data_IF_307692617928
#
_entry.id   IF_307692617928
#
_cell.length_a   1.000
_cell.length_b   1.000
_cell.length_c   1.000
_cell.angle_alpha   90.00
_cell.angle_beta   90.00
_cell.angle_gamma   90.00
#
_symmetry.space_group_name_H-M   'P 1'
#
loop_
_entity.id
_entity.type
_entity.pdbx_description
1 polymer ?
#
# COMPACT_ATOMS: atom_id res chain seq x y z
N UNK A 1 -1.24 -14.32 -24.48
CA UNK A 1 -2.42 -13.85 -24.40
C UNK A 1 -3.07 -14.02 -23.31
N UNK A 2 -3.54 -15.74 -23.10
CA UNK A 2 -4.61 -16.37 -22.58
C UNK A 2 -4.40 -15.90 -21.00
N UNK A 3 -3.12 -15.61 -20.58
CA UNK A 3 -2.77 -15.97 -19.08
C UNK A 3 -2.45 -14.26 -18.67
N UNK A 4 -1.63 -13.74 -19.34
CA UNK A 4 -1.67 -12.39 -19.36
C UNK A 4 -2.51 -11.54 -19.18
N UNK A 5 -3.72 -10.98 -19.67
CA UNK A 5 -4.69 -10.46 -19.59
C UNK A 5 -5.27 -10.33 -18.44
N UNK A 6 -5.81 -11.68 -17.62
CA UNK A 6 -6.65 -12.46 -16.74
C UNK A 6 -5.62 -11.58 -15.56
N UNK A 7 -4.46 -12.04 -15.57
CA UNK A 7 -3.86 -11.32 -14.41
C UNK A 7 -2.91 -9.88 -14.14
N UNK A 8 -3.29 -9.29 -15.11
CA UNK A 8 -2.84 -7.81 -15.04
C UNK A 8 -3.69 -6.91 -15.66
N UNK A 9 -4.70 -7.41 -16.51
CA UNK A 9 -5.40 -6.42 -17.28
C UNK A 9 -7.25 -7.14 -17.20
N UNK A 10 -7.80 -7.47 -16.09
CA UNK A 10 -8.58 -8.53 -15.85
C UNK A 10 -9.99 -7.40 -15.72
N UNK A 11 -10.97 -6.92 -16.26
CA UNK A 11 -11.86 -6.47 -16.82
C UNK A 11 -11.45 -4.96 -17.40
N UNK A 12 -10.49 -5.06 -17.70
CA UNK A 12 -10.04 -3.66 -18.32
C UNK A 12 -10.36 -3.70 -20.28
N UNK A 13 -11.13 -4.58 -20.29
CA UNK A 13 -11.94 -4.47 -21.55
C UNK A 13 -13.17 -4.32 -21.65
N UNK A 14 -13.80 -4.69 -21.14
CA UNK A 14 -15.48 -4.73 -20.53
C UNK A 14 -16.06 -3.02 -21.18
N UNK A 15 -17.38 -3.42 -21.58
CA UNK A 15 -18.32 -2.21 -22.94
C UNK A 15 -17.75 -1.19 -21.58
N UNK A 16 -18.32 -1.25 -20.30
CA UNK A 16 -18.30 -0.01 -18.86
C UNK A 16 -16.79 -0.87 -18.54
N UNK A 17 -15.60 -0.19 -18.66
CA UNK A 17 -14.67 -0.54 -17.66
C UNK A 17 -14.17 0.68 -16.87
N UNK A 18 -15.15 1.68 -16.28
CA UNK A 18 -14.64 3.03 -16.17
C UNK A 18 -14.59 2.63 -14.12
N UNK A 19 -15.23 2.05 -14.00
CA UNK A 19 -15.04 1.13 -12.26
C UNK A 19 -13.52 0.94 -11.99
N UNK A 20 -13.56 -0.24 -12.91
CA UNK A 20 -12.10 -1.01 -12.69
C UNK A 20 -10.61 -0.42 -13.25
N UNK A 21 -10.80 0.57 -14.16
CA UNK A 21 -9.72 1.99 -14.17
C UNK A 21 -9.54 2.74 -12.85
N UNK A 22 -10.97 3.68 -12.60
CA UNK A 22 -10.77 3.92 -11.42
C UNK A 22 -10.11 3.60 -10.68
N UNK A 23 -10.70 2.48 -10.01
CA UNK A 23 -10.10 2.05 -8.98
C UNK A 23 -8.54 1.26 -8.85
N UNK A 24 -8.43 1.04 -9.96
CA UNK A 24 -6.95 0.81 -10.37
C UNK A 24 -5.88 2.12 -10.02
N UNK A 25 -6.28 2.64 -10.82
CA UNK A 25 -5.82 4.54 -10.59
C UNK A 25 -5.34 5.24 -9.04
N UNK A 26 -6.68 5.01 -8.58
CA UNK A 26 -6.71 5.29 -7.51
C UNK A 26 -5.88 4.40 -6.29
N UNK A 27 -6.02 3.26 -6.44
CA UNK A 27 -4.93 2.31 -5.82
C UNK A 27 -3.14 2.79 -6.47
N UNK A 28 -2.91 3.06 -7.56
CA UNK A 28 -1.70 4.09 -7.96
C UNK A 28 -1.27 5.08 -7.51
N UNK A 29 -2.01 5.89 -7.12
CA UNK A 29 -2.10 7.43 -6.46
C UNK A 29 -1.85 7.16 -5.18
N UNK A 30 -2.21 6.40 -3.78
CA UNK A 30 -1.98 5.78 -2.57
C UNK A 30 -0.45 5.27 -2.77
N UNK A 31 -0.57 4.43 -4.21
CA UNK A 31 0.80 4.18 -4.10
C UNK A 31 1.95 5.12 -4.15
N UNK A 32 2.00 5.98 -5.15
CA UNK A 32 2.60 7.21 -4.92
C UNK A 32 2.90 8.25 -3.35
N UNK A 33 1.39 8.25 -2.79
CA UNK A 33 1.21 8.61 -1.80
C UNK A 33 2.20 7.74 -0.85
N UNK A 34 2.43 6.72 -0.95
CA UNK A 34 2.88 5.52 0.50
C UNK A 34 4.53 5.63 -0.10
N UNK A 35 5.21 6.32 -1.25
CA UNK A 35 6.28 5.88 -1.56
C UNK A 35 7.52 7.02 -1.54
N UNK A 36 6.67 8.15 -2.24
CA UNK A 36 6.77 9.40 -2.25
C UNK A 36 5.53 10.75 -1.71
N UNK A 37 5.81 10.60 -0.45
CA UNK A 37 4.34 11.68 -0.32
C UNK A 37 4.74 12.75 -0.08
N UNK A 38 6.03 13.50 -0.87
CA UNK A 38 6.06 15.34 -1.19
C UNK A 38 5.74 15.48 -2.35
N UNK A 39 6.50 14.24 -3.52
CA UNK A 39 5.25 14.38 -5.03
C UNK A 39 4.18 14.53 -4.97
N UNK A 40 3.41 13.09 -4.09
CA UNK A 40 2.11 13.19 -4.14
C UNK A 40 1.08 14.45 -3.81
N UNK A 41 1.71 15.14 -2.55
CA UNK A 41 1.05 16.05 -2.01
C UNK A 41 1.25 17.51 -3.34
N UNK A 42 2.45 17.20 -3.96
CA UNK A 42 2.43 18.21 -4.99
C UNK A 42 1.60 18.26 -6.21
N UNK A 43 1.82 16.94 -6.30
CA UNK A 43 1.11 16.38 -7.79
C UNK A 43 -0.78 16.72 -7.23
N UNK A 44 -0.92 16.67 -6.50
CA UNK A 44 -2.48 16.59 -5.76
C UNK A 44 -2.80 18.20 -5.70
N UNK A 45 -1.73 18.91 -5.22
CA UNK A 45 -1.82 20.26 -5.13
C UNK A 45 -2.10 21.16 -6.05
N UNK A 46 -1.39 21.01 -7.48
CA UNK A 46 -1.27 21.06 -8.73
C UNK A 46 -2.51 20.69 -9.74
N UNK A 47 -3.31 19.57 -8.94
CA UNK A 47 -4.37 18.83 -9.69
C UNK A 47 -4.24 17.87 -10.80
N UNK A 48 -2.76 17.56 -11.03
CA UNK A 48 -2.24 16.66 -11.63
C UNK A 48 -2.13 15.19 -11.52
N UNK A 49 -3.62 14.38 -11.73
CA UNK A 49 -4.14 13.28 -11.21
C UNK A 49 -3.28 11.84 -12.58
N UNK A 50 -3.33 11.12 -11.58
CA UNK A 50 -3.01 9.93 -12.53
C UNK A 50 -3.92 9.40 -13.97
N UNK A 51 -5.15 10.02 -13.84
CA UNK A 51 -5.98 9.73 -14.72
C UNK A 51 -5.78 10.08 -16.44
N UNK A 52 -4.65 11.50 -16.19
CA UNK A 52 -3.94 11.88 -17.35
C UNK A 52 -3.28 11.52 -17.84
N UNK A 53 -2.40 10.91 -17.11
CA UNK A 53 -1.52 10.18 -17.99
C UNK A 53 -0.80 8.77 -17.62
N UNK A 54 -1.60 7.88 -16.91
CA UNK A 54 -0.95 6.63 -16.46
C UNK A 54 -1.98 5.54 -16.94
N UNK A 55 -3.45 5.91 -17.62
CA UNK A 55 -4.00 5.30 -18.54
C UNK A 55 -3.46 4.52 -19.25
N UNK A 56 -2.90 4.43 -20.33
CA UNK A 56 -2.04 4.01 -21.10
C UNK A 56 -0.66 3.36 -20.70
N UNK A 57 -0.18 3.78 -19.72
CA UNK A 57 1.00 3.23 -19.06
C UNK A 57 0.67 1.75 -18.27
N UNK A 58 -0.82 1.28 -17.72
CA UNK A 58 -1.21 0.41 -17.39
C UNK A 58 -2.10 -0.90 -18.56
N UNK A 59 -2.70 0.28 -19.40
CA UNK A 59 -3.37 -0.53 -20.28
C UNK A 59 -2.76 -1.34 -21.76
N UNK A 60 -1.49 -0.66 -21.85
CA UNK A 60 -0.32 -1.18 -22.49
C UNK A 60 0.62 -1.52 -21.66
N UNK A 61 0.70 -2.08 -20.27
CA UNK A 61 1.96 -2.99 -19.70
C UNK A 61 3.27 -2.09 -19.85
N UNK A 62 3.05 -0.42 -20.23
CA UNK A 62 4.31 0.08 -20.39
C UNK A 62 4.91 -0.03 -21.99
N UNK A 63 4.50 -1.16 -23.00
CA UNK A 63 4.78 -0.78 -24.05
C UNK A 63 4.59 -0.14 -25.33
N UNK A 64 3.89 1.17 -24.86
CA UNK A 64 3.29 2.27 -26.01
C UNK A 64 4.63 3.31 -25.49
N UNK A 65 5.42 3.27 -24.27
CA UNK A 65 5.81 4.30 -23.95
C UNK A 65 7.61 3.98 -23.98
N UNK A 66 7.42 2.65 -23.99
CA UNK A 66 9.53 2.28 -24.50
C UNK A 66 9.59 1.80 -25.79
N UNK A 67 10.49 1.77 -26.02
CA UNK A 67 11.36 1.06 -27.39
C UNK A 67 11.09 -0.58 -27.38
N UNK A 68 10.82 -1.34 -27.82
CA UNK A 68 11.01 -2.74 -27.90
C UNK A 68 12.46 -3.43 -27.09
N UNK A 69 13.23 -2.26 -27.37
CA UNK A 69 14.55 -3.18 -26.91
C UNK A 69 14.82 -2.78 -24.78
N UNK A 70 14.12 -1.76 -24.81
CA UNK A 70 13.90 -1.70 -23.02
C UNK A 70 12.66 -2.11 -22.30
N UNK A 71 11.80 -2.63 -23.42
CA UNK A 71 10.65 -3.11 -22.75
C UNK A 71 10.72 -4.52 -22.57
N UNK A 72 11.48 -5.33 -22.96
CA UNK A 72 11.78 -6.48 -22.45
C UNK A 72 12.65 -6.70 -21.40
N UNK A 73 13.60 -5.97 -21.42
CA UNK A 73 14.50 -5.88 -19.71
C UNK A 73 13.38 -5.65 -18.74
N UNK A 74 12.47 -4.71 -18.45
CA UNK A 74 11.49 -4.29 -17.57
C UNK A 74 10.32 -5.61 -17.67
N UNK A 75 10.11 -6.23 -18.71
CA UNK A 75 9.32 -7.41 -18.86
C UNK A 75 9.88 -8.80 -17.70
N UNK A 76 11.02 -8.77 -18.44
CA UNK A 76 11.72 -10.24 -17.60
C UNK A 76 11.29 -9.61 -15.85
N UNK A 77 11.66 -8.71 -15.64
CA UNK A 77 10.62 -8.25 -13.99
C UNK A 77 9.54 -8.61 -13.67
N UNK A 78 8.91 -8.15 -14.81
CA UNK A 78 7.25 -7.84 -14.75
C UNK A 78 6.81 -8.93 -14.59
N UNK A 79 6.81 -10.20 -15.07
CA UNK A 79 6.23 -11.51 -15.70
C UNK A 79 6.57 -11.99 -14.44
N UNK A 80 7.54 -11.91 -13.96
CA UNK A 80 7.75 -12.59 -12.52
C UNK A 80 7.51 -12.43 -11.35
N UNK A 81 6.73 -10.65 -11.21
CA UNK A 81 6.25 -10.06 -10.41
C UNK A 81 4.12 -10.58 -10.18
N UNK A 82 3.91 -10.20 -9.38
CA UNK A 82 2.09 -10.20 -9.14
C UNK A 82 1.98 -9.16 -9.69
N UNK A 83 0.08 -9.50 -9.91
CA UNK A 83 -0.51 -8.76 -10.45
C UNK A 83 -0.49 -6.91 -9.96
N UNK A 84 0.03 -6.75 -8.84
CA UNK A 84 0.36 -5.08 -7.98
C UNK A 84 2.11 -4.60 -8.74
N UNK A 85 2.71 -5.66 -9.32
CA UNK A 85 3.94 -5.04 -9.42
C UNK A 85 4.03 -4.13 -10.53
N UNK A 86 3.68 -3.76 -11.65
CA UNK A 86 3.29 -2.13 -12.37
C UNK A 86 3.05 -1.35 -11.83
N UNK A 87 2.02 -1.31 -10.50
CA UNK A 87 2.15 0.12 -9.99
C UNK A 87 3.63 0.44 -9.28
N UNK A 88 4.66 -0.36 -9.12
CA UNK A 88 5.83 -0.03 -8.64
C UNK A 88 6.81 0.62 -9.83
N UNK A 89 6.75 -0.01 -11.04
CA UNK A 89 7.26 0.66 -12.07
C UNK A 89 6.74 1.82 -12.23
N UNK A 90 5.51 2.05 -12.32
CA UNK A 90 4.62 3.47 -12.38
C UNK A 90 5.21 4.28 -11.57
N UNK A 91 5.57 4.19 -10.32
CA UNK A 91 5.57 4.87 -8.92
C UNK A 91 7.78 4.96 -9.38
N UNK A 92 8.51 4.41 -9.66
CA UNK A 92 9.50 4.52 -9.95
C UNK A 92 9.66 4.95 -11.43
N UNK A 93 9.27 4.92 -12.37
CA UNK A 93 8.93 6.10 -13.25
C UNK A 93 9.13 7.94 -12.91
N UNK A 94 7.88 7.78 -12.35
CA UNK A 94 8.19 9.01 -11.46
C UNK A 94 8.61 9.59 -10.68
N UNK A 95 9.92 8.60 -10.05
CA UNK A 95 10.74 8.92 -8.82
C UNK A 95 12.00 9.20 -9.94
N UNK A 96 12.34 8.66 -10.91
CA UNK A 96 12.84 9.48 -11.91
C UNK A 96 12.76 10.72 -12.29
N UNK A 97 11.55 11.44 -12.83
CA UNK A 97 11.24 12.73 -13.04
C UNK A 97 10.74 13.13 -11.94
N UNK A 98 11.03 12.67 -10.84
CA UNK A 98 10.42 13.47 -9.24
C UNK A 98 11.04 15.20 -9.36
N UNK A 99 12.35 15.52 -9.85
CA UNK A 99 12.97 16.58 -9.46
C UNK A 99 12.45 17.73 -10.79
N UNK A 100 11.79 16.99 -12.12
CA UNK A 100 11.09 17.96 -12.59
C UNK A 100 9.84 18.37 -12.45
N UNK A 101 9.10 17.12 -11.94
CA UNK A 101 7.75 17.42 -11.40
C UNK A 101 7.51 18.18 -10.19
N UNK A 102 8.28 18.26 -9.32
CA UNK A 102 8.45 19.25 -7.80
C UNK A 102 8.88 20.48 -8.39
N UNK A 103 9.71 20.76 -9.49
CA UNK A 103 9.67 22.64 -10.28
C UNK A 103 8.96 22.48 -11.20
N UNK A 104 7.77 22.10 -11.47
CA UNK A 104 6.85 22.38 -12.51
C UNK A 104 5.52 22.22 -12.10
N UNK A 105 4.54 23.40 -12.51
CA UNK A 105 2.88 23.33 -12.31
C UNK A 105 2.14 22.32 -13.35
N UNK A 106 1.13 22.36 -13.21
CA UNK A 106 -0.04 21.27 -14.12
C UNK A 106 0.83 21.39 -15.49
N UNK A 107 0.83 22.69 -16.26
CA UNK A 107 0.95 22.72 -18.17
C UNK A 107 2.11 22.42 -18.33
N UNK A 108 3.11 22.39 -17.53
CA UNK A 108 4.26 21.59 -17.64
C UNK A 108 4.39 20.55 -17.08
N UNK A 109 3.82 19.60 -16.53
CA UNK A 109 3.76 18.22 -16.29
C UNK A 109 3.10 17.81 -17.75
N UNK A 110 2.04 18.27 -17.73
CA UNK A 110 1.22 18.04 -19.16
C UNK A 110 2.29 17.59 -20.30
N UNK A 111 3.22 19.02 -20.47
CA UNK A 111 4.30 18.92 -21.54
C UNK A 111 5.28 17.49 -21.22
N UNK A 112 5.81 17.21 -19.94
CA UNK A 112 6.63 16.17 -19.88
C UNK A 112 6.11 14.90 -20.25
N UNK A 113 4.99 14.76 -19.74
CA UNK A 113 4.87 13.61 -20.29
C UNK A 113 4.19 13.07 -21.93
N UNK A 114 4.07 14.85 -22.66
CA UNK A 114 3.30 14.41 -23.69
C UNK A 114 5.01 13.83 -24.37
N UNK A 115 6.09 14.33 -23.63
CA UNK A 115 7.46 14.48 -24.84
C UNK A 115 8.25 13.68 -23.45
N UNK A 116 7.89 12.51 -23.14
CA UNK A 116 8.82 11.57 -21.68
C UNK A 116 10.44 11.37 -22.09
N UNK A 117 10.51 11.85 -21.47
CA UNK A 117 12.55 12.27 -21.14
C UNK A 117 12.51 10.56 -21.19
N UNK A 118 14.13 10.27 -21.69
CA UNK A 118 15.18 8.72 -21.34
C UNK A 118 14.94 8.30 -19.74
N UNK A 119 13.89 7.34 -19.87
CA UNK A 119 13.95 6.64 -18.41
C UNK A 119 15.03 5.60 -18.37
N UNK A 120 15.62 5.28 -17.73
CA UNK A 120 16.96 4.66 -17.16
C UNK A 120 15.90 3.30 -16.64
N UNK A 121 15.83 2.06 -17.92
CA UNK A 121 15.09 0.88 -17.41
C UNK A 121 16.35 0.20 -16.10
N UNK A 122 17.42 0.04 -16.10
CA UNK A 122 18.00 -0.78 -15.04
C UNK A 122 18.08 -0.41 -13.66
N UNK A 123 17.67 0.97 -13.43
CA UNK A 123 17.14 2.06 -12.33
C UNK A 123 15.52 1.83 -12.27
N UNK A 124 15.32 1.50 -12.95
CA UNK A 124 13.02 1.30 -13.11
C UNK A 124 13.23 0.04 -12.78
N UNK A 125 13.93 -1.23 -12.72
CA UNK A 125 14.04 -2.32 -12.38
C UNK A 125 14.27 -2.73 -11.14
N UNK A 126 15.54 -1.98 -10.80
CA UNK A 126 15.86 -1.96 -9.39
C UNK A 126 14.91 -1.05 -8.29
N UNK A 127 14.33 0.31 -8.89
CA UNK A 127 13.61 0.99 -7.48
C UNK A 127 12.67 0.10 -7.70
N UNK A 128 11.56 -0.55 -9.02
CA UNK A 128 10.35 -1.13 -8.49
C UNK A 128 10.38 -2.55 -7.85
N UNK A 129 11.41 -3.01 -7.61
CA UNK A 129 11.83 -4.05 -6.81
C UNK A 129 11.80 -4.23 -5.73
N UNK A 130 12.65 -2.57 -5.22
CA UNK A 130 12.76 -1.55 -3.95
C UNK A 130 11.02 -1.54 -3.40
N UNK A 131 10.67 -0.73 -4.32
CA UNK A 131 9.63 -0.55 -4.03
C UNK A 131 8.30 -1.53 -3.55
N UNK A 132 8.05 -2.60 -4.31
CA UNK A 132 7.70 -3.75 -3.54
C UNK A 132 7.99 -4.45 -2.80
N UNK A 133 9.37 -4.09 -2.37
CA UNK A 133 9.55 -5.27 -1.11
C UNK A 133 9.67 -4.17 0.63
N UNK A 134 8.80 -2.98 -0.06
CA UNK A 134 8.14 -2.08 1.13
C UNK A 134 6.81 -1.88 1.07
N UNK A 135 6.26 -2.94 0.50
CA UNK A 135 4.89 -2.85 -0.32
C UNK A 135 4.30 -4.05 0.35
N UNK A 136 3.43 -3.43 2.09
CA UNK A 136 2.57 -4.59 2.28
C UNK A 136 1.54 -5.20 1.23
N UNK A 137 1.61 -6.50 1.04
CA UNK A 137 0.46 -7.10 0.03
C UNK A 137 -0.35 -7.15 -0.36
N UNK A 138 -1.34 -6.45 0.94
CA UNK A 138 -2.65 -6.07 1.05
C UNK A 138 -3.00 -4.32 1.18
N UNK A 139 -1.86 -3.61 0.72
CA UNK A 139 -1.85 -2.52 0.48
C UNK A 139 -2.43 -2.08 -0.66
N UNK A 140 -1.93 -3.36 -1.68
CA UNK A 140 -2.32 -2.97 -3.88
C UNK A 140 -3.95 -3.72 -3.78
N UNK A 141 -4.38 -4.05 -2.68
CA UNK A 141 -5.53 -4.85 -2.98
C UNK A 141 -6.81 -4.07 -3.88
N UNK A 142 -6.95 -5.01 -4.71
CA UNK A 142 -8.48 -4.10 -5.49
C UNK A 142 -9.51 -5.19 -5.95
N UNK A 143 -10.32 -5.09 -6.05
CA UNK A 143 -11.90 -6.04 -5.74
C UNK A 143 -11.33 -6.51 -7.77
N UNK A 144 -11.14 -6.18 -8.43
CA UNK A 144 -10.97 -6.63 -9.75
C UNK A 144 -9.61 -6.74 -10.68
N UNK A 145 -8.85 -7.64 -9.56
CA UNK A 145 -7.40 -7.57 -9.73
C UNK A 145 -7.44 -8.58 -10.60
N UNK A 146 -8.18 -10.20 -10.61
CA UNK A 146 -8.38 -11.48 -11.21
C UNK A 146 -9.67 -11.80 -10.98
N UNK A 147 -9.45 -13.19 -11.90
CA UNK A 147 -11.34 -13.73 -11.97
C UNK A 147 -11.48 -14.59 -10.49
N UNK A 148 -12.47 -14.10 -10.02
CA UNK A 148 -12.77 -15.07 -9.19
C UNK A 148 -12.48 -16.30 -9.14
N UNK A 149 -11.78 -17.22 -8.06
CA UNK A 149 -11.27 -18.86 -8.00
C UNK A 149 -12.88 -19.46 -7.83
N UNK A 150 -13.00 -20.35 -9.53
CA UNK A 150 -14.10 -21.38 -9.00
C UNK A 150 -13.68 -22.38 -8.04
N UNK A 151 -14.90 -22.36 -7.32
CA UNK A 151 -14.94 -23.27 -5.96
C UNK A 151 -14.77 -25.26 -6.19
N UNK A 152 -14.58 -25.66 -7.08
CA UNK A 152 -14.19 -26.63 -7.12
C UNK A 152 -13.17 -26.99 -8.62
N UNK A 153 -12.36 -26.36 -8.69
CA UNK A 153 -10.77 -27.13 -9.81
C UNK A 153 -10.11 -27.72 -8.79
N UNK A 154 -9.84 -29.16 -9.06
CA UNK A 154 -8.94 -29.95 -8.55
C UNK A 154 -8.08 -29.23 -7.89
N UNK A 155 -7.69 -29.82 -6.57
CA UNK A 155 -6.38 -29.50 -5.93
C UNK A 155 -5.14 -30.36 -6.83
N UNK A 156 -4.86 -30.26 -7.66
CA UNK A 156 -3.66 -31.45 -8.15
C UNK A 156 -2.61 -30.61 -7.87
N UNK A 157 -2.58 -31.49 -6.62
CA UNK A 157 -1.01 -31.57 -5.51
C UNK A 157 0.46 -31.35 -5.67
N UNK A 158 0.48 -30.07 -6.66
CA UNK A 158 2.08 -29.21 -6.89
C UNK A 158 1.68 -27.94 -5.90
N UNK A 159 2.23 -28.55 -4.85
CA UNK A 159 3.25 -26.94 -3.68
C UNK A 159 4.07 -26.88 -5.02
N UNK A 160 3.34 -25.53 -5.85
CA UNK A 160 4.45 -24.70 -6.61
C UNK A 160 5.22 -24.29 -5.11
N UNK A 161 6.24 -23.88 -5.16
CA UNK A 161 6.97 -23.17 -4.40
C UNK A 161 6.65 -21.72 -5.13
N UNK A 162 5.50 -21.11 -4.69
CA UNK A 162 5.56 -20.21 -5.27
C UNK A 162 6.70 -18.71 -4.22
N UNK A 163 7.49 -18.13 -5.23
CA UNK A 163 7.81 -17.24 -4.26
C UNK A 163 7.66 -16.66 -3.59
N UNK A 164 7.85 -15.63 -2.77
CA UNK A 164 6.60 -14.26 -2.11
C UNK A 164 6.24 -13.84 -3.19
N UNK A 165 7.12 -13.08 -3.76
CA UNK A 165 7.09 -12.38 -4.89
C UNK A 165 5.91 -12.52 -6.11
N UNK A 166 5.49 -13.56 -6.31
CA UNK A 166 4.65 -14.20 -7.48
C UNK A 166 3.41 -14.47 -7.02
N UNK A 167 3.11 -14.65 -5.55
CA UNK A 167 1.44 -14.68 -4.71
C UNK A 167 0.99 -13.52 -4.94
N UNK A 168 -0.32 -13.20 -5.49
CA UNK A 168 -1.39 -11.86 -4.96
C UNK A 168 -2.55 -12.00 -4.25
N UNK A 169 -2.58 -11.30 -3.44
CA UNK A 169 -3.61 -11.20 -1.80
C UNK A 169 -4.48 -12.25 -2.60
N UNK A 170 -5.19 -12.21 -3.04
CA UNK A 170 -6.42 -12.57 -3.33
C UNK A 170 -6.30 -14.62 -3.57
N UNK A 171 -5.02 -14.36 -3.44
CA UNK A 171 -4.90 -15.80 -4.38
C UNK A 171 -4.71 -16.96 -2.58
N UNK A 172 -4.88 -15.77 -1.44
CA UNK A 172 -4.74 -16.43 -0.25
C UNK A 172 -6.21 -17.21 0.47
N UNK A 173 -6.31 -17.83 1.12
CA UNK A 173 -7.61 -18.46 1.35
C UNK A 173 -8.05 -16.77 2.28
N UNK A 174 -9.56 -16.23 2.06
CA UNK A 174 -10.05 -15.50 2.39
C UNK A 174 -10.48 -16.13 3.81
N UNK A 175 -9.93 -15.06 5.06
CA UNK A 175 -9.77 -15.06 6.47
C UNK A 175 -11.23 -14.01 6.91
N UNK A 176 -11.21 -14.19 7.83
CA UNK A 176 -11.78 -12.81 8.60
C UNK A 176 -10.40 -11.88 9.28
N UNK A 177 -9.87 -11.81 8.64
CA UNK A 177 -8.52 -11.25 8.52
C UNK A 177 -8.27 -10.68 7.62
N UNK A 178 -8.71 -10.97 6.47
CA UNK A 178 -8.55 -10.50 5.24
C UNK A 178 -8.94 -9.24 5.00
N UNK A 179 -8.73 -8.21 4.01
CA UNK A 179 -9.31 -7.17 3.47
C UNK A 179 -11.13 -7.24 2.51
N UNK A 180 -11.46 -6.44 3.20
CA UNK A 180 -13.02 -6.22 2.91
C UNK A 180 -12.54 -5.64 1.43
N UNK A 181 -13.53 -5.33 -0.01
CA UNK A 181 -13.83 -4.87 -0.62
C UNK A 181 -14.50 -3.17 -0.10
N UNK A 182 -14.10 -2.15 -0.05
CA UNK A 182 -14.44 -0.64 -0.54
C UNK A 182 -15.19 -0.14 -1.48
N UNK A 183 -16.31 0.83 -0.85
CA UNK A 183 -16.73 0.89 -1.94
C UNK A 183 -15.37 2.45 -2.88
N UNK A 184 -16.11 2.43 -3.90
CA UNK A 184 -14.75 3.63 -4.75
C UNK A 184 -14.76 4.83 -4.44
N UNK A 185 -15.74 5.04 -3.74
CA UNK A 185 -16.17 6.99 -3.26
C UNK A 185 -15.09 6.39 -2.31
N UNK A 186 -15.22 5.27 -1.30
CA UNK A 186 -14.45 5.43 0.20
C UNK A 186 -12.84 5.76 -0.20
N UNK A 187 -12.50 5.10 -1.23
CA UNK A 187 -11.47 4.53 -1.58
C UNK A 187 -10.57 6.01 -2.32
N UNK A 188 -11.51 6.61 -2.99
CA UNK A 188 -11.24 7.82 -3.38
C UNK A 188 -10.81 9.13 -2.53
N UNK A 189 -11.20 8.96 -1.58
CA UNK A 189 -11.52 9.35 -0.60
C UNK A 189 -9.88 9.28 0.87
N UNK A 190 -9.69 8.23 0.18
CA UNK A 190 -8.08 7.79 1.01
C UNK A 190 -6.69 7.97 0.46
N UNK A 191 -6.14 8.55 1.12
CA UNK A 191 -4.74 9.16 0.61
C UNK A 191 -3.99 7.95 1.10
N UNK A 192 -4.25 7.01 1.79
CA UNK A 192 -2.77 5.99 2.51
C UNK A 192 -4.00 4.75 2.17
N UNK A 193 -3.17 3.33 1.55
CA UNK A 193 -4.03 2.12 1.58
C UNK A 193 -4.30 1.81 2.54
N UNK A 194 -5.16 0.71 2.64
CA UNK A 194 -5.42 -0.08 3.92
C UNK A 194 -4.86 -1.28 3.68
N UNK A 195 -4.34 -1.87 5.00
CA UNK A 195 -3.41 -3.40 5.44
C UNK A 195 -4.32 -4.41 5.78
N UNK A 196 -4.33 -5.37 5.71
CA UNK A 196 -5.13 -6.89 6.26
C UNK A 196 -4.66 -6.94 7.46
N UNK A 197 -5.53 -7.83 8.24
CA UNK A 197 -4.63 -7.39 9.77
C UNK A 197 -3.91 -9.24 9.66
N UNK A 198 -3.61 -10.11 8.50
CA UNK A 198 -2.45 -10.87 8.46
C UNK A 198 -1.63 -9.64 8.10
N UNK A 199 -1.05 -9.15 7.04
CA UNK A 199 -0.58 -8.13 7.23
C UNK A 199 0.35 -7.79 8.02
N UNK A 200 -0.60 -6.97 8.77
CA UNK A 200 -0.15 -6.45 10.00
C UNK A 200 0.55 -7.61 11.27
N UNK A 201 0.30 -8.71 11.20
CA UNK A 201 0.81 -9.72 12.18
C UNK A 201 1.98 -10.22 11.52
N UNK A 202 2.01 -10.12 9.91
CA UNK A 202 3.65 -11.01 9.67
C UNK A 202 4.30 -9.48 9.65
N UNK A 203 4.09 -8.15 9.64
CA UNK A 203 4.87 -7.16 9.63
C UNK A 203 5.21 -7.14 11.00
N UNK A 204 4.61 -7.15 12.00
CA UNK A 204 4.67 -7.10 13.38
C UNK A 204 5.48 -8.30 13.96
N UNK A 205 5.76 -9.21 13.56
CA UNK A 205 6.60 -10.52 14.28
C UNK A 205 5.32 -10.80 15.28
N UNK A 206 4.28 -10.91 14.95
CA UNK A 206 3.48 -11.34 16.08
C UNK A 206 2.91 -12.65 16.42
N UNK A 207 3.47 -13.21 17.34
CA UNK A 207 3.04 -14.93 17.56
C UNK A 207 2.12 -15.28 18.65
N UNK A 208 1.36 -15.93 18.51
CA UNK A 208 -0.16 -16.46 19.26
C UNK A 208 -0.19 -17.79 19.10
N UNK A 209 -1.40 -18.48 19.89
CA UNK A 209 -1.07 -19.98 20.06
C UNK A 209 -1.47 -20.48 19.15
N UNK A 210 -2.05 -19.93 17.77
CA UNK A 210 -2.72 -20.43 16.50
C UNK A 210 -1.24 -20.22 15.71
N UNK A 211 -1.37 -22.00 14.83
CA UNK A 211 -0.34 -21.69 14.09
C UNK A 211 -0.24 -20.94 13.04
N UNK A 212 -0.05 -19.58 12.85
CA UNK A 212 -0.26 -18.93 11.39
C UNK A 212 1.90 -19.18 11.43
N UNK A 213 2.26 -20.47 10.65
CA UNK A 213 3.31 -20.00 10.25
C UNK A 213 3.18 -19.14 8.49
N UNK A 214 4.03 -18.24 8.44
CA UNK A 214 4.45 -17.75 7.12
C UNK A 214 5.93 -17.98 7.21
N UNK A 215 6.95 -17.95 6.61
CA UNK A 215 8.35 -18.45 6.61
C UNK A 215 9.06 -16.93 6.47
N UNK A 216 9.21 -16.39 8.14
CA UNK A 216 10.20 -15.21 7.75
C UNK A 216 11.67 -16.09 8.14
N UNK A 217 12.71 -15.59 7.65
CA UNK A 217 13.75 -15.99 7.66
C UNK A 217 14.56 -14.95 8.89
N UNK A 218 14.82 -15.42 9.97
CA UNK A 218 15.16 -14.82 11.14
C UNK A 218 16.21 -13.84 10.68
N UNK A 219 16.34 -12.76 10.34
CA UNK A 219 17.58 -12.18 10.65
C UNK A 219 17.39 -11.31 11.80
N UNK A 220 18.59 -11.17 12.47
CA UNK A 220 18.85 -11.01 13.74
C UNK A 220 19.36 -9.15 14.13
N UNK A 221 18.35 -8.79 14.75
CA UNK A 221 18.70 -7.76 15.40
C UNK A 221 18.73 -6.40 14.29
N UNK A 222 17.65 -6.12 13.45
CA UNK A 222 17.48 -4.78 13.29
C UNK A 222 16.34 -3.98 14.02
N UNK A 223 16.18 -2.55 14.05
CA UNK A 223 15.28 -2.25 15.00
C UNK A 223 13.67 -2.20 14.08
N UNK A 224 12.76 -2.44 14.61
CA UNK A 224 11.18 -3.02 13.83
C UNK A 224 11.07 -2.19 12.61
N UNK A 225 10.99 -3.03 11.41
CA UNK A 225 10.49 -2.31 10.07
C UNK A 225 9.04 -1.30 10.07
N UNK A 226 8.65 -1.60 11.43
CA UNK A 226 7.17 -1.07 11.34
C UNK A 226 6.71 -0.04 12.94
N UNK A 227 5.44 0.68 12.82
CA UNK A 227 4.96 1.41 13.68
C UNK A 227 3.90 1.04 13.61
N UNK A 228 3.03 0.37 14.80
CA UNK A 228 1.41 0.75 15.24
C UNK A 228 1.39 1.87 15.75
N UNK A 229 0.35 2.63 15.27
CA UNK A 229 -0.14 3.78 15.93
C UNK A 229 -1.48 3.89 16.32
N UNK A 230 -1.52 3.59 17.35
CA UNK A 230 -3.11 3.55 18.24
C UNK A 230 -3.57 4.61 18.22
N UNK A 231 -4.71 5.38 17.63
CA UNK A 231 -5.43 6.41 17.69
C UNK A 231 -6.67 6.13 18.48
N UNK A 232 -7.10 5.33 18.97
CA UNK A 232 -8.15 5.63 20.15
C UNK A 232 -7.81 5.84 21.47
N UNK A 233 -9.05 6.53 22.18
CA UNK A 233 -8.54 6.80 23.40
C UNK A 233 -7.72 6.00 24.45
N UNK A 234 -7.08 6.48 25.26
CA UNK A 234 -6.16 6.11 25.99
C UNK A 234 -6.75 4.85 26.98
N UNK A 235 -7.87 5.04 27.50
CA UNK A 235 -8.84 3.74 27.88
C UNK A 235 -8.74 2.57 26.70
N UNK A 236 -9.28 2.51 26.17
CA UNK A 236 -9.51 1.53 24.40
C UNK A 236 -8.02 0.68 24.52
N UNK A 237 -7.00 1.76 24.83
CA UNK A 237 -5.94 1.07 24.61
C UNK A 237 -5.43 0.32 25.39
N UNK A 238 -5.78 0.97 26.70
CA UNK A 238 -4.98 -0.09 27.76
C UNK A 238 -6.31 -0.92 28.09
N UNK A 239 -7.46 -1.13 27.77
CA UNK A 239 -7.92 -2.34 27.61
C UNK A 239 -7.78 -3.49 26.32
N UNK A 240 -6.91 -2.98 25.87
CA UNK A 240 -6.20 -4.32 24.85
C UNK A 240 -5.61 -3.40 23.48
N UNK A 241 -4.58 -3.67 23.02
CA UNK A 241 -3.57 -2.72 22.13
C UNK A 241 -2.75 -3.78 21.82
N UNK A 242 -1.89 -3.76 20.13
CA UNK A 242 -1.04 -3.99 19.87
C UNK A 242 0.57 -4.26 20.33
N UNK A 243 1.17 -5.13 20.72
CA UNK A 243 2.51 -5.24 21.36
C UNK A 243 3.22 -4.07 20.37
N UNK A 244 4.00 -3.40 21.45
CA UNK A 244 4.78 -2.82 21.07
C UNK A 244 4.41 -1.54 19.70
N UNK A 245 3.02 -1.22 20.30
CA UNK A 245 2.23 -0.26 19.22
C UNK A 245 2.25 0.72 20.49
N UNK A 246 2.22 2.35 19.63
CA UNK A 246 2.13 3.77 20.57
C UNK A 246 0.93 4.27 20.45
N UNK A 247 0.42 4.97 21.64
CA UNK A 247 -0.97 5.34 21.96
C UNK A 247 -0.90 6.87 21.31
N UNK A 248 -2.12 7.66 20.65
CA UNK A 248 -1.93 9.34 20.05
C UNK A 248 -3.44 9.38 20.02
N UNK A 249 -3.87 9.47 21.00
CA UNK A 249 -5.47 9.07 20.81
C UNK A 249 -5.55 10.87 19.98
N UNK A 250 -7.03 10.49 18.65
CA UNK A 250 -7.35 10.81 18.02
C UNK A 250 -7.60 12.65 18.81
N UNK A 251 -8.43 12.66 19.26
CA UNK A 251 -9.32 13.83 20.02
C UNK A 251 -8.11 14.65 20.95
N UNK A 252 -7.06 14.06 21.02
CA UNK A 252 -5.83 15.03 21.52
C UNK A 252 -4.71 15.40 20.98
N UNK A 253 -4.92 14.40 19.94
CA UNK A 253 -3.62 14.52 18.65
C UNK A 253 -2.89 15.88 18.04
N UNK A 254 -4.03 16.84 17.97
CA UNK A 254 -3.59 17.81 17.12
C UNK A 254 -4.00 18.62 17.78
N UNK A 255 -3.18 20.17 17.65
CA UNK A 255 -3.06 21.45 18.35
C UNK A 255 -4.21 22.21 17.71
N UNK A 256 -4.45 23.44 18.33
CA UNK A 256 -5.22 24.50 17.32
C UNK A 256 -4.91 24.96 15.96
N UNK A 257 -3.83 24.58 15.58
CA UNK A 257 -3.10 25.33 14.19
C UNK A 257 -3.38 24.03 13.03
N UNK A 258 -3.88 22.43 13.93
CA UNK A 258 -3.98 21.47 12.95
C UNK A 258 -2.63 20.75 12.94
N UNK A 259 -1.18 20.96 13.79
CA UNK A 259 -0.12 20.08 13.51
C UNK A 259 -0.20 19.06 14.94
N UNK A 260 0.65 18.25 14.84
CA UNK A 260 0.71 17.26 15.74
C UNK A 260 0.84 17.33 16.92
N UNK A 261 0.61 17.48 18.46
CA UNK A 261 0.90 17.93 19.83
C UNK A 261 2.08 16.93 19.93
N UNK A 262 3.42 18.27 20.69
CA UNK A 262 4.59 17.46 21.21
C UNK A 262 4.46 16.45 22.13
N UNK A 263 4.69 15.19 22.51
CA UNK A 263 4.53 14.49 23.44
C UNK A 263 5.21 13.47 22.79
N UNK A 264 5.92 12.50 23.72
CA UNK A 264 6.96 11.60 23.94
C UNK A 264 6.29 10.41 22.49
N UNK A 265 4.72 10.13 22.32
CA UNK A 265 4.43 9.31 21.52
C UNK A 265 4.44 9.73 20.17
N UNK A 266 5.04 11.20 19.63
CA UNK A 266 4.90 11.81 18.50
C UNK A 266 6.42 12.22 18.15
N UNK A 267 7.19 11.62 19.46
CA UNK A 267 9.00 12.01 19.29
C UNK A 267 9.22 9.95 18.59
N UNK A 268 8.86 9.50 19.54
CA UNK A 268 9.01 8.39 18.42
C UNK A 268 8.16 8.03 17.23
N UNK A 269 7.25 8.31 16.89
CA UNK A 269 6.53 8.92 15.40
C UNK A 269 7.77 9.01 14.98
N UNK A 270 8.30 10.32 15.07
CA UNK A 270 9.46 11.32 14.29
C UNK A 270 10.74 9.78 14.10
N UNK A 271 10.66 9.50 15.23
CA UNK A 271 12.39 8.28 14.98
C UNK A 271 11.71 7.28 13.71
N UNK A 272 10.67 6.97 13.50
CA UNK A 272 10.19 6.12 12.81
C UNK A 272 9.97 6.25 11.17
N UNK A 273 9.85 7.76 11.25
CA UNK A 273 10.37 8.36 9.49
C UNK A 273 11.07 7.48 8.51
N UNK A 274 10.01 7.33 7.80
CA UNK A 274 10.40 6.53 6.57
C UNK A 274 10.69 4.80 6.77
N UNK A 275 10.06 4.46 7.44
CA UNK A 275 9.39 3.17 8.20
C UNK A 275 7.82 3.02 7.80
N UNK A 276 7.61 1.44 7.89
CA UNK A 276 5.58 1.45 7.69
C UNK A 276 5.46 2.17 8.76
N UNK A 277 4.23 2.82 8.87
CA UNK A 277 3.55 3.60 9.86
C UNK A 277 2.27 2.69 9.41
N UNK A 278 1.40 1.68 10.77
CA UNK A 278 0.16 1.56 10.29
C UNK A 278 -0.69 2.24 11.20
N UNK A 279 -2.24 2.75 10.94
CA UNK A 279 -2.56 3.70 11.62
C UNK A 279 -3.74 2.74 12.10
N UNK A 280 -4.16 3.07 13.45
CA UNK A 280 -5.16 1.93 14.28
C UNK A 280 -6.02 2.45 14.97
N UNK A 281 -7.27 2.59 14.64
CA UNK A 281 -8.64 2.98 14.79
C UNK A 281 -9.77 1.96 14.99
N UNK A 282 -10.78 2.68 16.07
CA UNK A 282 -12.16 1.78 15.82
C UNK A 282 -12.96 2.74 14.48
N UNK A 283 -12.65 3.94 14.23
CA UNK A 283 -13.45 4.57 13.05
C UNK A 283 -12.51 4.75 12.05
N UNK A 284 -12.78 4.26 10.81
CA UNK A 284 -12.38 4.62 9.81
C UNK A 284 -11.62 5.95 9.36
N UNK A 285 -13.08 6.97 9.57
CA UNK A 285 -12.63 8.22 9.14
C UNK A 285 -11.95 8.84 9.79
N UNK A 286 -11.24 8.60 11.00
CA UNK A 286 -10.51 9.50 12.10
C UNK A 286 -9.33 8.47 11.69
N UNK A 287 -8.76 7.38 11.22
CA UNK A 287 -7.82 6.32 10.57
C UNK A 287 -7.36 7.35 9.26
N UNK A 288 -8.14 7.70 8.36
CA UNK A 288 -8.26 7.92 7.17
C UNK A 288 -8.02 9.22 7.50
N UNK A 289 -8.39 10.69 8.16
CA UNK A 289 -7.74 12.15 8.46
C UNK A 289 -6.39 11.54 9.20
N UNK A 290 -5.99 11.15 9.82
CA UNK A 290 -5.35 10.93 10.88
C UNK A 290 -3.93 10.81 9.95
N UNK A 291 -3.91 9.77 8.94
CA UNK A 291 -3.13 9.32 8.21
C UNK A 291 -2.94 9.87 6.92
N UNK A 292 -4.02 10.66 6.27
CA UNK A 292 -3.97 11.66 5.25
C UNK A 292 -3.09 13.17 6.26
N UNK A 293 -3.56 13.29 7.23
CA UNK A 293 -2.32 14.56 8.06
C UNK A 293 -0.71 13.35 8.08
N UNK A 294 -0.28 13.19 8.31
CA UNK A 294 1.16 12.11 8.16
C UNK A 294 1.61 12.39 6.76
N UNK A 295 0.73 11.53 5.36
CA UNK A 295 1.16 11.94 4.25
C UNK A 295 1.69 13.30 3.85
N UNK A 296 0.75 14.44 4.17
CA UNK A 296 0.86 16.31 4.00
C UNK A 296 1.69 16.44 5.16
N UNK A 297 2.37 15.76 6.34
CA UNK A 297 3.57 16.47 6.90
C UNK A 297 4.73 15.54 6.29
N UNK A 298 4.67 14.90 5.00
CA UNK A 298 5.87 14.24 4.45
C UNK A 298 6.55 12.81 5.18
N UNK A 299 5.61 12.07 5.94
CA UNK A 299 5.43 10.75 6.20
C UNK A 299 5.41 10.13 4.86
N UNK A 300 6.51 8.99 4.79
CA UNK A 300 5.87 8.04 3.67
C UNK A 300 5.32 6.71 4.33
N UNK A 301 5.07 5.89 3.68
CA UNK A 301 4.77 4.66 4.13
C UNK A 301 3.54 4.42 5.32
N UNK A 302 2.67 5.22 5.22
CA UNK A 302 1.76 5.48 6.18
C UNK A 302 0.24 4.14 5.39
N UNK A 303 0.12 3.14 5.98
CA UNK A 303 -1.32 2.62 6.07
C UNK A 303 -2.64 2.47 7.05
N UNK A 304 -3.07 1.76 6.58
CA UNK A 304 -4.09 2.06 7.44
C UNK A 304 -4.71 0.53 7.89
N UNK A 305 -4.89 -0.10 8.91
CA UNK A 305 -5.84 -1.08 9.43
C UNK A 305 -6.82 -1.32 9.00
N UNK A 306 -7.23 -2.00 7.63
CA UNK A 306 -8.71 -2.18 7.43
C UNK A 306 -9.35 -2.62 8.61
N UNK A 307 -10.49 -2.62 9.07
CA UNK A 307 -11.41 -2.83 9.93
C UNK A 307 -11.11 -2.60 11.57
N UNK A 308 -10.11 -1.85 11.45
CA UNK A 308 -9.30 -1.38 12.59
C UNK A 308 -9.14 -2.32 13.72
N UNK A 309 -8.69 -1.64 14.68
CA UNK A 309 -8.56 -3.06 15.91
C UNK A 309 -9.36 -4.14 16.37
N UNK A 310 -10.71 -3.63 15.71
CA UNK A 310 -11.71 -5.01 15.98
C UNK A 310 -11.53 -6.65 15.08
N UNK A 311 -10.94 -5.87 13.75
CA UNK A 311 -10.15 -7.29 13.38
C UNK A 311 -9.18 -8.02 13.96
N UNK A 312 -8.70 -7.63 15.10
CA UNK A 312 -7.48 -8.12 15.98
C UNK A 312 -7.76 -8.60 17.11
N UNK A 313 -9.04 -8.72 17.20
CA UNK A 313 -10.22 -9.26 18.76
C UNK A 313 -9.85 -10.56 18.82
N UNK A 314 -10.56 -11.52 17.31
CA UNK A 314 -10.52 -13.00 17.40
C UNK A 314 -9.32 -13.42 17.64
N UNK A 315 -8.30 -13.00 17.05
CA UNK A 315 -6.70 -13.34 17.15
C UNK A 315 -6.16 -14.17 18.55
N UNK A 316 -6.61 -13.18 19.28
CA UNK A 316 -5.68 -13.48 20.77
C UNK A 316 -4.53 -12.95 21.16
N UNK A 317 -4.13 -12.02 19.81
CA UNK A 317 -2.76 -11.36 19.83
C UNK A 317 -3.23 -9.72 20.68
N UNK A 318 -3.97 -8.93 21.01
CA UNK A 318 -3.49 -8.31 21.89
C UNK A 318 -3.37 -8.10 23.45
N UNK A 319 -2.53 -6.95 23.41
CA UNK A 319 -1.56 -7.08 25.11
C UNK A 319 -2.70 -6.46 25.80
N UNK A 320 -3.13 -6.88 27.20
CA UNK A 320 -4.01 -5.64 27.85
C UNK A 320 -3.17 -6.33 28.94
N UNK A 321 -2.22 -4.63 29.55
CA UNK A 321 -1.55 -4.49 30.89
C UNK A 321 -2.02 -5.37 32.33
N UNK A 322 -1.10 -6.13 32.92
CA UNK A 322 -1.54 -6.31 34.10
C UNK A 322 -1.96 -5.13 34.81
N UNK A 323 -3.30 -5.60 36.24
CA UNK A 323 -3.41 -4.55 36.83
C UNK A 323 -2.92 -4.37 37.85
N UNK A 324 -2.02 -3.45 37.99
CA UNK A 324 -0.64 -2.98 39.04
C UNK A 324 -1.41 -3.48 40.78
N UNK A 325 -1.35 -4.40 40.74
CA UNK A 325 -1.28 -4.47 42.35
C UNK A 325 -0.50 -3.73 43.18
#
# INVERSE_FOLDING_TARGET
>A
MSAFIPKYLYNFFLKDNSHVIQEYLTVFSQMIAFHDPQLSNHLNEIGFIPDLYAIPWFLTMFTHVFPLHKIFHLWDTLLLGNSSFPFCIGVAILQQLRDRLLANGFNECILLFSDLPEIDIERCVRESINLFCWTPKSATYRQHAQPPRSVGGDNNGFSKSSSYFSSDDQDLPKTDLSREPIKLSELKAELSPRISAEDLIDLCELTGPGHFKTPTKRIKSSKPKILAVDIRSSEDFHRGHISGSINIPYSTAFGPDGELVQCAANTTLQSFKGRVIVVISNAMKSAAAFAAHLVKVCYPKVCILDGGINKMKPTGLLTVPSPQI
#
